data_IF_838216065646
#
_entry.id   IF_838216065646
#
_cell.length_a   1.000
_cell.length_b   1.000
_cell.length_c   1.000
_cell.angle_alpha   90.00
_cell.angle_beta   90.00
_cell.angle_gamma   90.00
#
_symmetry.space_group_name_H-M   'P 1'
#
loop_
_entity.id
_entity.type
_entity.pdbx_description
1 polymer ?
#
# COMPACT_ATOMS: atom_id res chain seq x y z
N UNK A 1 -9.50 -38.19 -67.33
CA UNK A 1 -9.56 -38.39 -65.54
C UNK A 1 -8.41 -36.93 -64.50
N UNK A 2 -9.30 -36.17 -64.53
CA UNK A 2 -8.59 -35.02 -63.63
C UNK A 2 -9.00 -34.88 -62.49
N UNK A 3 -7.87 -35.13 -61.51
CA UNK A 3 -8.23 -35.61 -59.95
C UNK A 3 -7.80 -34.06 -59.88
N UNK A 4 -8.43 -33.16 -58.93
CA UNK A 4 -8.25 -31.96 -58.43
C UNK A 4 -8.18 -32.31 -56.79
N UNK A 5 -6.91 -32.39 -55.82
CA UNK A 5 -6.62 -32.49 -54.76
C UNK A 5 -6.96 -30.86 -54.28
N UNK A 6 -7.96 -30.58 -52.87
CA UNK A 6 -8.08 -29.63 -52.18
C UNK A 6 -7.38 -29.54 -51.00
N UNK A 7 -6.36 -28.35 -50.26
CA UNK A 7 -5.75 -29.02 -49.04
C UNK A 7 -6.34 -27.79 -48.64
N UNK A 8 -7.18 -28.12 -47.34
CA UNK A 8 -7.64 -27.26 -45.86
C UNK A 8 -6.76 -26.76 -45.23
N UNK A 9 -6.37 -25.62 -45.51
CA UNK A 9 -5.23 -25.34 -43.87
C UNK A 9 -6.46 -24.63 -42.51
N UNK A 10 -6.44 -25.80 -41.60
CA UNK A 10 -6.93 -25.43 -40.74
C UNK A 10 -5.79 -24.28 -39.82
N UNK A 11 -6.25 -22.91 -39.85
CA UNK A 11 -5.33 -22.31 -38.80
C UNK A 11 -5.87 -22.18 -37.27
N UNK A 12 -5.03 -22.93 -36.47
CA UNK A 12 -5.42 -22.64 -34.69
C UNK A 12 -5.03 -21.28 -34.36
N UNK A 13 -5.78 -20.29 -34.14
CA UNK A 13 -5.48 -19.29 -33.23
C UNK A 13 -5.51 -20.00 -31.62
N UNK A 14 -4.27 -19.81 -30.67
CA UNK A 14 -4.18 -20.01 -29.93
C UNK A 14 -4.60 -18.85 -28.93
N UNK A 15 -5.69 -18.59 -28.42
CA UNK A 15 -6.56 -17.05 -27.59
C UNK A 15 -4.94 -17.19 -26.66
N UNK A 16 -3.96 -16.40 -26.17
CA UNK A 16 -2.96 -16.43 -25.16
C UNK A 16 -4.05 -16.11 -24.40
N UNK A 17 -3.56 -16.68 -22.63
CA UNK A 17 -4.53 -16.26 -21.58
C UNK A 17 -4.12 -14.81 -20.94
N UNK A 18 -4.97 -13.88 -21.44
CA UNK A 18 -5.41 -12.39 -21.26
C UNK A 18 -4.91 -12.32 -19.74
N UNK A 19 -4.67 -13.26 -18.96
CA UNK A 19 -4.40 -12.85 -17.53
C UNK A 19 -3.21 -12.40 -17.34
N UNK A 20 -2.08 -12.19 -18.41
CA UNK A 20 -0.73 -12.02 -18.53
C UNK A 20 -0.60 -10.48 -18.49
N UNK A 21 -2.10 -9.85 -18.88
CA UNK A 21 -1.47 -8.30 -18.94
C UNK A 21 -1.92 -7.34 -18.16
N UNK A 22 -1.97 -7.83 -16.89
CA UNK A 22 -2.40 -6.88 -15.92
C UNK A 22 -0.62 -6.10 -15.27
N UNK A 23 -0.90 -4.86 -16.05
CA UNK A 23 -0.11 -3.60 -15.85
C UNK A 23 0.04 -3.96 -14.59
N UNK A 24 1.44 -3.94 -13.67
CA UNK A 24 1.91 -4.27 -12.55
C UNK A 24 2.19 -2.75 -12.62
N UNK A 25 1.27 -1.90 -11.83
CA UNK A 25 1.47 -0.48 -11.57
C UNK A 25 2.92 -0.39 -10.87
N UNK A 26 3.88 -0.08 -11.59
CA UNK A 26 5.10 0.43 -10.78
C UNK A 26 4.78 1.13 -9.66
N UNK A 27 4.50 0.68 -8.56
CA UNK A 27 4.43 1.44 -7.27
C UNK A 27 5.70 2.45 -6.92
N UNK A 28 5.65 3.28 -6.64
CA UNK A 28 6.71 4.37 -5.92
C UNK A 28 7.40 3.48 -4.94
N UNK A 29 8.36 3.58 -4.92
CA UNK A 29 9.03 3.16 -3.82
C UNK A 29 9.56 4.23 -2.51
N UNK A 30 9.57 5.98 -2.88
CA UNK A 30 9.62 6.89 -2.02
C UNK A 30 8.08 7.68 -2.22
N UNK A 31 7.93 7.93 -1.23
CA UNK A 31 6.86 9.44 -1.44
C UNK A 31 6.91 10.13 -0.84
N UNK A 32 6.66 11.49 -0.37
CA UNK A 32 7.33 12.68 0.03
C UNK A 32 6.28 12.52 1.87
N UNK A 33 4.98 12.10 2.16
CA UNK A 33 4.46 11.63 3.23
C UNK A 33 4.12 10.11 3.33
N UNK A 34 4.53 9.35 2.84
CA UNK A 34 4.14 8.28 2.26
C UNK A 34 3.76 7.28 1.21
N UNK A 35 3.73 6.09 0.83
CA UNK A 35 3.38 5.77 -0.32
C UNK A 35 2.09 5.68 -0.12
N UNK A 36 1.19 5.54 -1.13
CA UNK A 36 -0.52 5.02 -0.97
C UNK A 36 -0.75 3.47 -0.68
N UNK A 37 -1.73 3.22 0.03
CA UNK A 37 -2.40 1.90 0.16
C UNK A 37 -2.20 1.38 -1.43
N UNK A 38 -1.80 0.45 -2.09
CA UNK A 38 -2.03 -0.48 -3.17
C UNK A 38 -3.88 -0.68 -3.43
N UNK A 39 -4.07 -0.34 -4.17
CA UNK A 39 -5.31 -0.80 -4.70
C UNK A 39 -5.63 -2.43 -5.38
N UNK A 40 -6.73 -3.29 -4.86
CA UNK A 40 -6.53 -5.03 -5.18
C UNK A 40 -7.93 -4.47 -6.27
N UNK A 41 -7.39 -5.00 -7.17
CA UNK A 41 -8.42 -4.95 -8.63
C UNK A 41 -9.62 -6.26 -8.45
N UNK A 42 -10.69 -5.95 -8.66
CA UNK A 42 -11.90 -7.22 -8.86
C UNK A 42 -11.73 -8.07 -9.92
N UNK A 43 -11.76 -9.70 -10.47
CA UNK A 43 -11.00 -9.87 -11.73
C UNK A 43 -12.02 -9.03 -12.91
N UNK A 44 -13.32 -9.09 -12.54
CA UNK A 44 -14.53 -8.56 -13.69
C UNK A 44 -14.06 -6.62 -14.12
N UNK A 45 -13.28 -6.26 -13.20
CA UNK A 45 -12.76 -4.54 -13.24
C UNK A 45 -13.83 -4.32 -12.73
N UNK A 46 -14.24 -2.84 -12.33
CA UNK A 46 -15.11 -2.22 -11.69
C UNK A 46 -16.25 -1.56 -12.56
N UNK A 47 -16.97 -2.86 -13.12
CA UNK A 47 -17.87 -3.11 -13.34
C UNK A 47 -18.85 -3.70 -13.08
N UNK A 48 -20.14 -3.16 -12.35
CA UNK A 48 -21.32 -4.05 -11.78
C UNK A 48 -22.69 -3.14 -12.28
N UNK A 49 -23.14 -4.04 -12.37
CA UNK A 49 -24.90 -4.03 -12.59
C UNK A 49 -25.28 -4.34 -10.64
N UNK A 50 -24.67 -4.06 -9.95
CA UNK A 50 -25.41 -4.18 -8.47
C UNK A 50 -24.97 -2.66 -8.06
N UNK A 51 -25.57 -2.22 -6.99
CA UNK A 51 -25.56 -0.99 -6.44
C UNK A 51 -24.48 -0.61 -4.93
N UNK A 52 -23.63 -1.88 -5.12
CA UNK A 52 -23.30 -2.23 -3.98
C UNK A 52 -21.64 -3.14 -4.09
N UNK A 53 -20.57 -2.27 -3.65
CA UNK A 53 -19.28 -2.96 -4.53
C UNK A 53 -18.33 -3.22 -2.78
N UNK A 54 -17.89 -4.07 -2.33
CA UNK A 54 -16.68 -3.89 -1.71
C UNK A 54 -15.40 -3.69 -2.47
N UNK A 55 -14.49 -2.28 -1.79
CA UNK A 55 -13.49 -2.25 -2.55
C UNK A 55 -12.48 -2.71 -1.55
N UNK A 56 -11.31 -2.82 -1.64
CA UNK A 56 -9.94 -4.02 -1.00
C UNK A 56 -8.88 -3.07 -1.55
N UNK A 57 -8.05 -3.03 -0.32
CA UNK A 57 -6.26 -2.56 -0.81
C UNK A 57 -5.93 -3.25 0.51
N UNK A 58 -4.07 -3.44 -0.15
CA UNK A 58 -3.16 -3.44 0.79
C UNK A 58 -2.79 -2.74 1.79
N UNK A 59 -2.56 -3.44 2.81
CA UNK A 59 -2.25 -2.46 4.22
C UNK A 59 -0.55 -2.05 3.62
N UNK A 60 -0.42 -0.93 4.24
CA UNK A 60 0.63 -0.26 4.16
C UNK A 60 1.87 -0.70 5.52
N UNK A 61 3.41 -0.66 4.59
CA UNK A 61 4.26 -0.76 5.60
C UNK A 61 4.59 0.12 6.83
N UNK A 62 4.84 -0.08 7.43
CA UNK A 62 5.43 1.00 7.92
C UNK A 62 7.41 0.92 8.49
N UNK A 63 8.04 2.01 8.48
CA UNK A 63 9.79 2.08 8.98
C UNK A 63 10.30 2.61 9.89
N UNK A 64 10.76 1.90 10.21
CA UNK A 64 11.56 2.29 11.85
C UNK A 64 13.16 2.57 11.50
N UNK A 65 13.89 2.76 12.35
CA UNK A 65 15.54 2.98 12.44
C UNK A 65 15.66 2.60 14.05
N UNK A 66 16.42 1.46 13.83
CA UNK A 66 17.09 0.90 15.40
C UNK A 66 18.79 1.36 15.33
N UNK A 67 18.99 2.45 16.43
CA UNK A 67 20.70 3.17 16.61
C UNK A 67 21.00 2.31 18.07
N UNK A 68 21.98 1.98 18.19
CA UNK A 68 22.98 2.24 19.49
C UNK A 68 24.04 2.93 19.57
N UNK A 69 24.15 3.48 20.53
CA UNK A 69 25.88 4.26 20.90
C UNK A 69 25.85 4.31 22.42
N UNK A 70 27.36 4.15 22.38
CA UNK A 70 27.73 4.24 23.49
C UNK A 70 28.08 5.25 24.01
N UNK A 71 28.96 5.57 25.75
CA UNK A 71 29.08 6.63 26.53
C UNK A 71 30.00 8.10 24.93
N UNK A 72 30.61 7.98 24.32
CA UNK A 72 31.25 8.49 23.90
C UNK A 72 30.72 8.86 22.18
N UNK A 73 29.22 8.62 21.86
CA UNK A 73 28.52 8.63 20.61
C UNK A 73 28.98 7.64 19.67
N UNK A 74 29.71 6.86 19.78
CA UNK A 74 30.11 6.23 18.99
C UNK A 74 29.09 4.94 18.63
N UNK A 75 28.69 4.97 16.91
CA UNK A 75 27.58 4.45 16.54
C UNK A 75 27.98 2.33 17.08
N UNK A 76 27.21 1.51 17.69
CA UNK A 76 27.47 0.23 17.29
C UNK A 76 26.48 -0.36 16.33
N UNK A 77 25.40 0.06 16.18
CA UNK A 77 24.31 -0.35 15.63
C UNK A 77 23.68 0.33 14.81
N UNK A 78 23.43 0.47 13.88
CA UNK A 78 22.31 1.65 13.03
C UNK A 78 21.79 0.46 11.88
N UNK A 79 20.49 0.37 11.87
CA UNK A 79 18.92 -0.36 10.73
C UNK A 79 17.86 -0.17 10.86
N UNK A 80 17.66 -0.25 9.63
CA UNK A 80 16.39 0.53 9.01
C UNK A 80 15.97 -0.88 8.84
N UNK A 81 14.47 -0.55 9.26
CA UNK A 81 13.31 -1.99 9.84
C UNK A 81 12.03 -1.26 9.34
N UNK A 82 11.47 -2.64 8.63
CA UNK A 82 9.69 -2.46 7.99
C UNK A 82 9.17 -3.21 8.70
N UNK A 83 8.06 -3.47 8.72
CA UNK A 83 6.82 -3.91 9.23
C UNK A 83 7.20 -5.04 10.79
N UNK A 84 7.99 -4.47 11.42
CA UNK A 84 8.59 -5.35 12.64
C UNK A 84 8.78 -3.82 13.78
N UNK A 85 8.41 -4.62 14.57
CA UNK A 85 8.08 -3.85 16.44
C UNK A 85 9.19 -4.32 17.65
N UNK A 86 10.06 -5.23 17.09
CA UNK A 86 11.55 -5.81 17.49
C UNK A 86 12.60 -6.06 16.84
N UNK A 87 13.75 -5.38 16.87
CA UNK A 87 14.70 -5.86 16.35
C UNK A 87 16.03 -5.99 17.48
N UNK A 88 17.51 -6.73 17.41
CA UNK A 88 18.21 -7.56 17.89
C UNK A 88 19.75 -7.23 17.33
N UNK A 89 20.71 -6.75 18.46
CA UNK A 89 22.29 -6.04 18.05
C UNK A 89 22.84 -7.73 17.68
N UNK A 90 23.91 -7.39 16.62
CA UNK A 90 24.99 -8.01 16.84
C UNK A 90 25.07 -8.45 18.54
N UNK A 91 26.28 -9.24 18.82
CA UNK A 91 26.92 -9.34 19.87
C UNK A 91 28.17 -8.03 20.24
N UNK A 92 27.59 -7.08 20.98
CA UNK A 92 28.35 -5.92 21.55
C UNK A 92 29.77 -6.43 22.81
N UNK A 93 30.49 -5.89 22.97
CA UNK A 93 31.62 -5.63 24.29
C UNK A 93 30.98 -5.68 25.38
N UNK A 94 31.45 -6.08 26.15
CA UNK A 94 31.03 -5.13 27.90
C UNK A 94 30.91 -3.54 27.28
N UNK A 95 30.45 -3.07 28.70
CA UNK A 95 29.94 -1.47 28.07
C UNK A 95 28.65 -0.61 28.45
N UNK A 96 28.69 0.58 28.56
CA UNK A 96 27.89 1.00 28.56
C UNK A 96 27.10 2.00 27.50
N UNK A 97 25.94 1.68 27.19
CA UNK A 97 25.15 1.86 25.44
C UNK A 97 24.07 2.62 25.93
N UNK A 98 23.10 3.52 24.81
CA UNK A 98 22.48 3.92 25.00
C UNK A 98 21.71 3.41 23.50
N UNK A 99 20.32 2.72 23.62
CA UNK A 99 19.65 2.39 22.31
C UNK A 99 18.30 3.59 22.19
N UNK A 100 18.21 3.54 20.85
CA UNK A 100 17.51 4.40 20.43
C UNK A 100 16.66 4.10 19.10
N UNK A 101 14.99 4.06 19.31
CA UNK A 101 14.01 3.95 18.48
C UNK A 101 13.63 5.01 17.36
N UNK A 102 13.78 5.07 16.58
CA UNK A 102 12.90 5.92 15.48
C UNK A 102 12.26 5.49 14.77
N UNK A 103 10.88 6.41 14.51
CA UNK A 103 10.13 6.28 13.19
C UNK A 103 10.30 6.77 11.84
N UNK A 104 10.43 5.67 11.00
CA UNK A 104 10.53 6.33 9.68
C UNK A 104 9.22 6.34 8.40
N UNK A 105 7.89 6.59 9.10
CA UNK A 105 6.73 6.79 8.64
C UNK A 105 6.20 5.72 7.77
N UNK A 106 5.12 6.02 7.23
CA UNK A 106 4.21 5.00 6.37
C UNK A 106 5.72 4.74 5.44
N UNK A 107 5.52 3.29 4.16
CA UNK A 107 6.47 3.14 3.44
C UNK A 107 6.64 3.72 2.25
N UNK A 108 8.02 4.19 1.95
CA UNK A 108 8.30 5.17 0.97
C UNK A 108 8.46 6.58 1.69
N UNK A 109 7.98 6.76 2.78
CA UNK A 109 8.32 8.17 3.62
C UNK A 109 9.65 9.12 3.63
N UNK A 110 9.74 9.98 2.97
CA UNK A 110 11.15 11.01 3.00
C UNK A 110 10.89 11.81 4.16
N UNK A 111 11.09 11.22 5.49
CA UNK A 111 11.92 12.35 6.90
C UNK A 111 13.09 12.79 6.49
N UNK A 112 12.79 14.47 6.31
CA UNK A 112 14.00 14.89 5.57
C UNK A 112 15.08 15.37 6.83
N UNK A 113 14.78 15.81 8.12
CA UNK A 113 15.11 16.35 9.32
C UNK A 113 14.47 15.58 10.76
N UNK A 114 13.66 15.01 10.65
CA UNK A 114 13.07 14.91 12.19
C UNK A 114 12.20 13.39 12.08
N UNK A 115 13.06 12.53 12.29
CA UNK A 115 12.18 11.12 12.91
C UNK A 115 12.12 11.38 13.98
N UNK A 116 10.68 10.95 14.69
CA UNK A 116 10.71 11.07 15.52
C UNK A 116 10.59 9.77 16.43
N UNK A 117 11.07 9.83 17.84
CA UNK A 117 11.52 9.12 18.64
C UNK A 117 10.91 8.27 19.40
N UNK A 118 10.69 7.14 19.43
CA UNK A 118 9.37 6.39 19.81
C UNK A 118 9.66 5.43 21.28
N UNK A 119 11.50 5.69 21.37
CA UNK A 119 11.97 4.77 22.69
C UNK A 119 12.97 5.32 22.74
N UNK A 120 13.57 4.95 23.99
CA UNK A 120 15.42 5.16 24.22
C UNK A 120 15.24 4.11 25.73
N UNK A 121 16.73 3.72 25.79
CA UNK A 121 17.06 2.66 26.74
C UNK A 121 18.38 2.80 26.84
N UNK A 122 18.86 2.65 28.19
CA UNK A 122 20.49 2.73 28.30
C UNK A 122 20.59 0.83 29.11
N UNK A 123 21.64 0.72 28.50
CA UNK A 123 22.54 -0.73 28.34
C UNK A 123 23.49 -0.82 29.50
N UNK A 124 23.77 -1.90 30.05
CA UNK A 124 24.95 -2.29 30.88
C UNK A 124 25.24 -3.42 30.99
N UNK A 125 26.31 -3.60 29.86
CA UNK A 125 26.49 -4.99 29.31
C UNK A 125 28.24 -5.31 30.09
N UNK A 126 28.00 -6.37 31.16
CA UNK A 126 29.74 -7.02 31.96
C UNK A 126 30.11 -7.75 30.83
N UNK A 127 29.66 -8.42 30.34
CA UNK A 127 30.43 -9.32 29.28
C UNK A 127 29.72 -9.30 27.86
N UNK A 128 30.52 -9.38 26.87
CA UNK A 128 29.59 -9.56 25.14
C UNK A 128 28.60 -10.24 25.24
N UNK A 129 27.79 -9.38 24.72
CA UNK A 129 25.96 -10.14 24.90
C UNK A 129 25.32 -9.02 23.56
N UNK A 130 24.01 -9.47 23.34
CA UNK A 130 23.29 -8.54 22.56
C UNK A 130 21.84 -7.92 23.30
N UNK A 131 21.67 -6.81 22.49
CA UNK A 131 20.81 -6.00 22.90
C UNK A 131 19.63 -5.90 21.86
N UNK A 132 18.50 -6.99 22.84
CA UNK A 132 17.25 -6.86 22.32
C UNK A 132 16.44 -5.88 22.33
N UNK A 133 15.75 -5.11 21.61
CA UNK A 133 14.21 -3.98 21.61
C UNK A 133 13.12 -4.60 21.31
N UNK A 134 12.04 -4.13 22.12
CA UNK A 134 11.04 -4.23 21.44
C UNK A 134 10.43 -2.60 21.64
N UNK A 135 9.47 -2.47 20.91
CA UNK A 135 8.56 -1.01 20.75
C UNK A 135 6.72 -1.69 20.96
N UNK A 136 6.22 -0.31 20.91
CA UNK A 136 4.66 0.00 20.89
C UNK A 136 4.64 -0.27 19.14
N UNK A 137 4.18 -0.83 18.55
CA UNK A 137 3.60 -0.37 16.86
C UNK A 137 2.34 0.92 17.10
N UNK A 138 3.03 1.40 15.45
CA UNK A 138 2.17 2.68 15.38
C UNK A 138 1.33 2.16 14.37
N UNK A 139 0.18 2.32 14.88
CA UNK A 139 -1.25 2.33 14.32
C UNK A 139 -1.35 2.73 13.33
N UNK A 140 -2.24 2.45 12.06
CA UNK A 140 -2.71 2.85 11.14
C UNK A 140 -4.52 2.89 10.57
N UNK A 141 -4.86 3.50 10.13
CA UNK A 141 -5.96 3.84 9.88
C UNK A 141 -5.91 3.89 8.29
N UNK A 142 -7.42 4.19 7.50
CA UNK A 142 -7.31 4.14 6.19
C UNK A 142 -8.82 5.14 6.44
N UNK A 143 -8.85 6.28 5.13
CA UNK A 143 -9.49 6.94 4.69
C UNK A 143 -10.00 6.42 3.10
N UNK A 144 -11.25 6.45 3.03
CA UNK A 144 -11.57 6.36 1.21
C UNK A 144 -12.59 7.62 0.82
N UNK A 145 -12.61 7.76 -0.39
CA UNK A 145 -13.20 8.95 -1.18
C UNK A 145 -13.96 8.68 -2.44
N UNK A 146 -15.05 8.20 -2.47
CA UNK A 146 -15.67 8.11 -3.63
C UNK A 146 -16.48 9.52 -4.34
N UNK A 147 -15.86 9.60 -5.61
CA UNK A 147 -16.17 10.85 -6.28
C UNK A 147 -16.91 10.55 -7.70
N UNK A 148 -18.34 11.14 -7.77
CA UNK A 148 -19.07 11.19 -8.85
C UNK A 148 -18.57 12.26 -9.94
N UNK A 149 -18.95 11.67 -11.13
CA UNK A 149 -18.29 12.02 -12.33
C UNK A 149 -19.55 13.05 -13.33
N UNK A 150 -19.42 14.06 -12.80
CA UNK A 150 -20.32 14.77 -13.81
C UNK A 150 -20.06 15.11 -15.02
N UNK A 151 -21.24 16.11 -15.93
CA UNK A 151 -20.51 16.43 -17.49
C UNK A 151 -19.60 17.54 -16.66
N UNK A 152 -19.49 18.18 -16.20
CA UNK A 152 -18.85 19.30 -15.82
C UNK A 152 -17.96 19.58 -14.98
N UNK A 153 -18.18 18.37 -13.80
CA UNK A 153 -17.26 18.53 -12.51
C UNK A 153 -17.06 16.79 -11.96
N UNK A 154 -15.85 16.74 -10.73
CA UNK A 154 -16.10 15.47 -10.11
C UNK A 154 -16.33 15.98 -8.75
N UNK A 155 -17.43 15.40 -8.16
CA UNK A 155 -17.65 15.71 -6.23
C UNK A 155 -17.59 14.50 -5.90
N UNK A 156 -16.83 14.81 -4.69
CA UNK A 156 -16.91 13.57 -3.73
C UNK A 156 -18.05 13.62 -3.09
N UNK A 157 -19.14 12.39 -3.31
CA UNK A 157 -20.23 11.91 -2.66
C UNK A 157 -20.00 11.16 -1.52
N UNK A 158 -19.28 10.81 -1.50
CA UNK A 158 -19.03 9.66 0.08
C UNK A 158 -17.51 9.63 0.18
N UNK A 159 -17.51 10.07 1.70
CA UNK A 159 -16.02 9.79 2.45
C UNK A 159 -16.05 8.81 4.07
N UNK A 160 -15.68 8.20 3.80
CA UNK A 160 -15.20 7.07 5.09
C UNK A 160 -13.65 7.51 6.17
N UNK A 161 -13.50 7.85 7.21
CA UNK A 161 -11.78 7.93 7.46
C UNK A 161 -11.95 7.00 8.86
N UNK A 162 -10.98 6.72 9.49
CA UNK A 162 -10.45 5.91 10.63
C UNK A 162 -10.73 4.01 10.54
N UNK A 163 -11.01 4.00 8.97
CA UNK A 163 -10.86 2.60 8.76
C UNK A 163 -9.98 1.61 9.48
N UNK A 164 -10.33 0.36 9.98
CA UNK A 164 -9.23 -0.39 10.63
C UNK A 164 -9.51 -1.81 9.71
N UNK A 165 -9.90 -1.61 8.66
CA UNK A 165 -9.81 -2.73 7.79
C UNK A 165 -9.34 -2.44 6.56
N UNK A 166 -8.59 -3.25 5.59
CA UNK A 166 -8.44 -3.02 4.57
C UNK A 166 -9.36 -2.97 3.42
N UNK A 167 -10.42 -2.69 3.82
CA UNK A 167 -11.76 -3.20 3.00
C UNK A 167 -13.27 -2.10 3.23
N UNK A 168 -13.69 -2.08 2.00
CA UNK A 168 -14.77 -1.38 2.66
C UNK A 168 -16.42 -1.23 1.65
N UNK A 169 -17.22 -1.46 2.11
CA UNK A 169 -18.57 -1.63 1.31
C UNK A 169 -19.40 -0.29 1.16
N UNK A 170 -19.74 0.13 0.00
CA UNK A 170 -20.54 1.17 -0.27
C UNK A 170 -21.64 0.80 -1.03
N UNK A 171 -22.84 0.78 -0.64
CA UNK A 171 -24.30 0.68 -1.60
C UNK A 171 -25.03 1.81 -1.91
N UNK A 172 -24.86 2.77 -1.73
CA UNK A 172 -25.76 3.91 -2.16
C UNK A 172 -25.37 4.14 -4.20
N UNK A 173 -24.96 3.31 -4.53
CA UNK A 173 -24.63 3.78 -5.98
C UNK A 173 -25.77 3.98 -7.03
N UNK A 174 -25.91 5.16 -7.78
CA UNK A 174 -27.05 5.71 -8.59
C UNK A 174 -26.95 4.85 -10.04
N UNK A 175 -27.42 4.35 -10.44
CA UNK A 175 -27.47 3.19 -11.87
C UNK A 175 -27.12 4.19 -12.88
N UNK A 176 -26.25 3.96 -13.94
CA UNK A 176 -26.06 4.91 -15.58
C UNK A 176 -24.89 5.63 -15.08
N UNK A 177 -24.40 5.76 -14.30
CA UNK A 177 -23.29 6.63 -13.41
C UNK A 177 -21.96 6.69 -13.19
N UNK A 178 -21.06 7.44 -13.49
CA UNK A 178 -19.97 6.93 -13.42
C UNK A 178 -18.97 7.52 -11.87
N UNK A 179 -18.54 7.20 -11.55
CA UNK A 179 -17.51 6.95 -10.23
C UNK A 179 -15.70 6.68 -10.09
N UNK A 180 -15.42 7.60 -9.84
CA UNK A 180 -13.77 7.44 -9.45
C UNK A 180 -13.97 7.05 -7.62
N UNK A 181 -12.70 6.05 -7.82
CA UNK A 181 -12.54 6.35 -6.18
C UNK A 181 -10.95 6.34 -5.27
N UNK A 182 -10.53 6.82 -4.18
CA UNK A 182 -9.10 6.66 -3.83
C UNK A 182 -9.25 6.00 -2.23
N UNK A 183 -7.77 5.63 -1.84
CA UNK A 183 -7.51 4.98 -0.43
C UNK A 183 -6.53 5.50 -0.13
N UNK A 184 -6.50 6.89 1.11
CA UNK A 184 -5.13 7.14 1.68
C UNK A 184 -4.62 6.54 3.74
N UNK A 185 -3.50 6.27 3.91
CA UNK A 185 -3.18 5.93 5.10
C UNK A 185 -3.40 7.27 5.67
N UNK A 186 -3.41 6.93 7.36
CA UNK A 186 -2.94 8.00 8.57
C UNK A 186 -2.67 7.17 9.65
N UNK A 187 -1.03 7.52 9.83
CA UNK A 187 -0.69 6.74 10.85
C UNK A 187 -1.26 7.48 12.78
N UNK A 188 -1.03 6.95 13.63
CA UNK A 188 -1.59 7.35 14.63
C UNK A 188 -0.31 8.19 15.51
N UNK A 189 0.35 8.98 14.70
CA UNK A 189 1.40 9.99 14.90
C UNK A 189 0.55 11.15 14.16
N UNK A 190 -0.28 11.14 13.32
CA UNK A 190 -0.98 12.16 12.22
C UNK A 190 -0.63 12.57 10.99
N UNK A 191 0.76 11.46 10.44
CA UNK A 191 1.42 11.72 8.91
C UNK A 191 0.16 10.96 8.13
N UNK A 192 -0.37 11.21 7.01
CA UNK A 192 -0.94 10.93 6.27
C UNK A 192 -0.46 10.47 4.44
N UNK A 193 -0.66 9.53 4.17
CA UNK A 193 0.30 9.27 2.65
C UNK A 193 -0.28 10.25 1.81
N UNK A 194 0.22 9.78 0.59
CA UNK A 194 -0.29 10.05 -0.50
C UNK A 194 -1.89 9.08 -0.72
N UNK A 195 -3.04 9.70 -1.66
CA UNK A 195 -3.64 9.10 -1.67
C UNK A 195 -3.13 8.18 -3.28
N UNK A 196 -3.80 7.13 -3.69
CA UNK A 196 -3.99 5.94 -4.29
C UNK A 196 -4.44 6.40 -5.45
N UNK A 197 -4.05 6.40 -6.79
CA UNK A 197 -4.02 6.32 -8.08
C UNK A 197 -5.80 6.17 -8.34
N UNK A 198 -6.54 7.50 -9.12
CA UNK A 198 -8.30 7.29 -9.01
C UNK A 198 -8.64 6.16 -9.82
N UNK A 199 -9.08 5.44 -9.31
CA UNK A 199 -9.78 4.55 -9.86
C UNK A 199 -11.36 4.36 -10.22
N UNK A 200 -11.66 4.64 -12.34
CA UNK A 200 -12.83 4.63 -12.57
C UNK A 200 -13.87 3.53 -12.06
N UNK A 201 -15.12 3.69 -11.68
CA UNK A 201 -16.21 2.77 -11.56
C UNK A 201 -17.73 3.39 -12.28
N UNK A 202 -18.22 2.07 -13.13
CA UNK A 202 -19.26 2.25 -13.75
C UNK A 202 -20.16 1.37 -13.55
N UNK A 203 -20.97 2.31 -12.73
CA UNK A 203 -22.18 1.37 -12.09
C UNK A 203 -23.59 1.05 -13.31
N UNK A 204 -23.74 -0.29 -13.85
CA UNK A 204 -25.17 -0.34 -15.10
C UNK A 204 -25.07 0.86 -16.08
N UNK A 205 -24.05 0.74 -15.94
CA UNK A 205 -23.61 2.09 -17.69
C UNK A 205 -23.29 0.91 -18.46
N UNK A 206 -24.61 0.79 -19.90
CA UNK A 206 -23.89 -0.16 -20.60
C UNK A 206 -22.70 -0.28 -21.50
N UNK A 207 -21.87 -0.73 -21.33
CA UNK A 207 -20.63 -1.06 -21.92
C UNK A 207 -20.96 -1.94 -23.71
N UNK A 208 -21.00 -0.32 -24.37
CA UNK A 208 -21.47 -1.05 -25.69
C UNK A 208 -20.50 -2.43 -25.96
N UNK A 209 -21.09 -3.46 -26.33
CA UNK A 209 -20.50 -4.44 -27.29
C UNK A 209 -19.84 -3.75 -28.44
N UNK A 210 -18.47 -3.51 -28.34
CA UNK A 210 -18.18 -3.86 -29.83
C UNK A 210 -18.71 -4.94 -30.36
N UNK A 211 -19.27 -4.98 -31.24
CA UNK A 211 -19.01 -6.05 -32.45
C UNK A 211 -17.87 -5.62 -33.18
N UNK A 212 -16.84 -6.32 -33.32
CA UNK A 212 -16.12 -7.08 -34.21
C UNK A 212 -15.85 -8.34 -34.87
#
# INVERSE_FOLDING_TARGET
MVITLSIYVVFSITMAPWDNLRSEEVLPTTCETGCPPVIKYPDDGYYHYKNSIVFEWNQVSLGYRFLVLNSTGHVFHDENLTGVTSSVTNRLPAGNYTSFVYYKGIGGSLFVDNEPLLRNENHFLVSPSKITLVWAPVEVTYGIEIREHKATEILIVHQADALNQSSYEFKDFTNGKTYSWSVYAVDSMGFVSESSNERELNIDTTKFLAHE
#
